data_IF_058131827203
#
_entry.id   IF_058131827203
#
_cell.length_a   1.000
_cell.length_b   1.000
_cell.length_c   1.000
_cell.angle_alpha   90.00
_cell.angle_beta   90.00
_cell.angle_gamma   90.00
#
_symmetry.space_group_name_H-M   'P 1'
#
loop_
_entity.id
_entity.type
_entity.pdbx_description
1 polymer ?
#
# COMPACT_ATOMS: atom_id res chain seq x y z
N UNK A 1 32.16 0.49 19.01
CA UNK A 1 30.92 0.44 17.70
C UNK A 1 31.74 -1.15 17.60
N UNK A 2 31.21 -1.97 17.64
CA UNK A 2 31.91 -3.67 17.71
C UNK A 2 31.16 -4.55 17.08
N UNK A 3 29.75 -4.06 16.88
CA UNK A 3 28.85 -4.76 16.11
C UNK A 3 28.11 -4.01 15.12
N UNK A 4 28.25 -3.43 14.62
CA UNK A 4 27.70 -2.40 13.41
C UNK A 4 27.18 -3.40 11.93
N UNK A 5 26.07 -3.07 11.67
CA UNK A 5 25.66 -3.37 10.21
C UNK A 5 25.30 -2.32 9.46
N UNK A 6 25.01 -2.72 7.99
CA UNK A 6 24.28 -1.79 7.42
C UNK A 6 23.35 -2.15 6.95
N UNK A 7 22.53 -1.32 6.17
CA UNK A 7 21.14 -1.78 5.33
C UNK A 7 21.41 -0.83 4.10
N UNK A 8 21.26 -1.02 2.50
CA UNK A 8 20.85 -0.08 1.51
C UNK A 8 19.71 0.12 1.32
N UNK A 9 19.42 1.54 0.80
CA UNK A 9 18.22 2.29 0.73
C UNK A 9 17.83 3.34 0.20
N UNK A 10 16.71 3.09 -0.86
CA UNK A 10 16.07 4.35 -1.37
C UNK A 10 14.15 4.51 -0.82
N UNK A 11 14.66 6.08 -0.68
CA UNK A 11 13.30 6.45 0.03
C UNK A 11 12.69 6.97 -1.60
N UNK A 12 11.43 6.69 -1.56
CA UNK A 12 10.79 7.46 -2.62
C UNK A 12 9.30 7.60 -2.13
N UNK A 13 8.66 8.91 -2.77
CA UNK A 13 7.30 8.54 -2.34
C UNK A 13 6.11 8.51 -3.45
N UNK A 14 5.09 8.18 -3.20
CA UNK A 14 3.95 8.33 -4.26
C UNK A 14 2.64 8.58 -3.90
N UNK A 15 1.99 9.95 -4.28
CA UNK A 15 1.71 11.10 -3.76
C UNK A 15 1.64 11.56 -2.32
N UNK A 16 2.65 11.78 -1.60
CA UNK A 16 3.26 11.89 -0.33
C UNK A 16 3.86 11.17 0.45
N UNK A 17 2.81 9.57 0.29
CA UNK A 17 3.31 8.66 0.94
C UNK A 17 4.36 7.79 0.70
N UNK A 18 5.38 7.73 2.03
CA UNK A 18 6.94 7.64 1.53
C UNK A 18 6.76 5.94 1.97
N UNK A 19 7.73 5.38 0.37
CA UNK A 19 8.12 3.45 0.75
C UNK A 19 9.16 3.88 0.75
N UNK A 20 10.12 3.59 1.78
CA UNK A 20 11.56 3.52 2.07
C UNK A 20 11.65 2.07 1.32
N UNK A 21 12.26 2.15 0.14
CA UNK A 21 12.90 0.56 -0.36
C UNK A 21 13.93 0.33 -0.33
N UNK A 22 14.02 -0.89 0.90
CA UNK A 22 15.47 -1.74 1.29
C UNK A 22 16.05 -2.45 -0.18
N UNK A 23 16.78 -1.74 -0.41
CA UNK A 23 17.77 -2.71 -2.29
C UNK A 23 19.12 -3.46 -1.38
N UNK A 24 19.76 -3.73 -0.55
CA UNK A 24 20.28 -4.44 0.20
C UNK A 24 20.70 -4.52 1.72
N UNK A 25 21.88 -5.33 1.95
CA UNK A 25 21.91 -5.51 3.59
C UNK A 25 21.03 -6.63 4.13
N UNK A 26 20.01 -7.38 3.42
CA UNK A 26 19.21 -8.26 3.92
C UNK A 26 20.02 -9.90 3.46
N UNK A 27 19.79 -10.84 3.81
CA UNK A 27 20.27 -12.03 3.21
C UNK A 27 18.57 -12.59 2.84
N UNK A 28 19.36 -13.31 2.26
CA UNK A 28 18.15 -14.24 1.16
C UNK A 28 17.40 -14.88 2.37
N UNK A 29 15.92 -14.63 2.05
CA UNK A 29 15.07 -15.05 3.49
C UNK A 29 14.28 -16.63 3.08
N UNK A 30 13.83 -17.33 3.84
CA UNK A 30 13.49 -18.71 3.88
C UNK A 30 12.01 -18.28 3.28
N UNK A 31 11.94 -19.27 2.07
CA UNK A 31 10.51 -19.84 2.01
C UNK A 31 10.43 -19.58 0.02
N UNK A 32 9.93 -20.65 -0.04
CA UNK A 32 9.56 -20.54 -1.64
C UNK A 32 8.84 -19.75 -2.74
N UNK A 33 8.14 -19.10 -1.84
CA UNK A 33 7.53 -17.83 -2.43
C UNK A 33 7.88 -16.56 -1.79
N UNK A 34 7.70 -15.44 -2.53
CA UNK A 34 7.46 -13.87 -1.58
C UNK A 34 6.40 -13.58 -0.65
N UNK A 35 5.19 -14.64 -0.80
CA UNK A 35 4.50 -14.81 0.40
C UNK A 35 5.20 -15.56 1.53
N UNK A 36 5.19 -16.35 1.33
CA UNK A 36 6.17 -17.52 2.51
C UNK A 36 7.24 -16.80 3.14
N UNK A 37 8.02 -15.84 2.34
CA UNK A 37 9.53 -15.23 2.85
C UNK A 37 8.74 -14.05 3.92
N UNK A 38 7.13 -13.09 3.35
CA UNK A 38 6.72 -12.07 3.93
C UNK A 38 6.19 -12.88 5.07
N UNK A 39 5.24 -14.21 5.35
CA UNK A 39 5.09 -14.90 6.24
C UNK A 39 6.51 -14.84 7.45
N UNK A 40 7.40 -15.41 7.00
CA UNK A 40 9.01 -15.64 7.56
C UNK A 40 8.97 -13.90 8.40
N UNK A 41 9.19 -12.94 7.82
CA UNK A 41 9.51 -11.69 8.39
C UNK A 41 8.43 -11.53 9.35
N UNK A 42 7.10 -11.94 9.02
CA UNK A 42 6.16 -11.55 10.16
C UNK A 42 6.05 -12.53 11.26
N UNK A 43 6.28 -13.77 11.08
CA UNK A 43 6.58 -14.57 12.06
C UNK A 43 7.81 -14.36 12.96
N UNK A 44 8.90 -15.07 12.33
CA UNK A 44 10.42 -15.12 13.10
C UNK A 44 11.60 -13.73 13.07
N UNK A 45 10.78 -12.99 11.97
CA UNK A 45 11.51 -11.42 11.94
C UNK A 45 11.23 -10.07 12.06
N UNK A 46 9.98 -9.76 12.75
CA UNK A 46 9.53 -8.41 12.82
C UNK A 46 10.11 -7.45 13.40
N UNK A 47 11.31 -7.63 13.88
CA UNK A 47 12.23 -6.76 14.14
C UNK A 47 12.73 -5.97 13.14
N UNK A 48 12.75 -6.31 11.46
CA UNK A 48 13.36 -5.45 10.66
C UNK A 48 12.29 -4.20 10.66
N UNK A 49 11.00 -4.70 10.63
CA UNK A 49 9.75 -3.81 10.29
C UNK A 49 9.71 -2.97 11.39
N UNK A 50 9.94 -3.19 12.25
CA UNK A 50 9.97 -1.88 13.63
C UNK A 50 11.39 -1.07 13.77
N UNK A 51 12.53 -1.83 13.48
CA UNK A 51 13.45 -0.74 12.91
C UNK A 51 13.31 0.01 12.16
N UNK A 52 13.09 -0.41 11.17
CA UNK A 52 12.65 0.80 9.66
C UNK A 52 11.38 1.56 10.44
N UNK A 53 10.38 1.42 10.94
CA UNK A 53 9.31 2.80 10.96
C UNK A 53 9.22 2.90 12.56
N UNK A 54 10.24 2.53 13.36
CA UNK A 54 9.82 3.52 14.74
C UNK A 54 11.10 4.69 14.71
N UNK A 55 10.84 5.08 15.66
CA UNK A 55 12.40 5.99 16.39
C UNK A 55 13.44 5.10 16.53
N UNK A 56 14.52 5.45 16.30
CA UNK A 56 14.98 6.81 15.73
C UNK A 56 15.13 6.88 14.37
N UNK A 57 15.06 6.26 13.89
CA UNK A 57 15.37 5.06 11.96
C UNK A 57 13.96 5.75 10.91
N UNK A 58 12.69 5.57 11.59
CA UNK A 58 11.66 5.37 10.85
C UNK A 58 10.50 6.68 11.13
N UNK A 59 9.75 6.91 10.81
CA UNK A 59 8.23 6.92 11.80
C UNK A 59 7.05 6.09 10.99
N UNK A 60 6.04 5.71 12.04
CA UNK A 60 4.90 4.93 11.25
C UNK A 60 4.24 5.08 10.23
N UNK A 61 3.92 6.19 10.02
CA UNK A 61 3.40 7.12 8.81
C UNK A 61 3.77 5.96 7.46
N UNK A 62 5.17 6.47 7.50
CA UNK A 62 5.88 5.41 6.80
C UNK A 62 6.10 3.74 6.11
N UNK A 63 5.90 3.32 4.72
CA UNK A 63 5.75 1.76 4.42
C UNK A 63 7.29 1.82 4.24
N UNK A 64 8.00 -0.03 4.12
CA UNK A 64 9.07 0.32 3.57
C UNK A 64 8.66 -1.44 3.17
N UNK A 65 9.54 -0.84 1.86
CA UNK A 65 9.03 -2.32 0.97
C UNK A 65 10.61 -3.03 0.69
N UNK A 66 10.74 -4.10 1.00
CA UNK A 66 11.90 -5.31 1.23
C UNK A 66 12.06 -5.67 0.12
N UNK A 67 12.61 -5.23 -1.54
CA UNK A 67 12.99 -6.00 -2.78
C UNK A 67 13.91 -7.58 -2.09
N UNK A 68 12.99 -8.10 -2.67
CA UNK A 68 13.67 -9.57 -2.71
C UNK A 68 13.69 -10.66 -4.45
N UNK A 69 14.31 -11.42 -4.37
CA UNK A 69 14.60 -12.58 -5.53
C UNK A 69 12.90 -12.81 -5.81
N UNK A 70 12.65 -12.62 -7.30
CA UNK A 70 11.57 -13.35 -7.32
C UNK A 70 11.54 -15.11 -7.64
N UNK A 71 10.27 -15.48 -7.15
CA UNK A 71 10.14 -16.90 -7.35
C UNK A 71 9.03 -17.01 -8.49
N UNK A 72 8.75 -16.25 -9.30
CA UNK A 72 7.69 -15.85 -10.28
C UNK A 72 9.16 -16.16 -11.15
N UNK A 73 8.83 -16.81 -12.48
CA UNK A 73 10.14 -16.83 -13.35
C UNK A 73 9.62 -15.48 -14.33
N UNK A 74 8.40 -14.87 -14.51
CA UNK A 74 7.98 -13.73 -15.44
C UNK A 74 8.34 -12.75 -14.77
N UNK A 75 8.59 -12.35 -13.32
CA UNK A 75 8.88 -11.26 -12.62
C UNK A 75 10.10 -10.95 -12.39
N UNK A 76 10.67 -9.77 -12.99
CA UNK A 76 12.16 -9.27 -12.36
C UNK A 76 12.42 -8.82 -11.36
N UNK A 77 11.43 -9.00 -10.12
CA UNK A 77 12.10 -8.77 -8.77
C UNK A 77 10.47 -9.38 -7.80
N UNK A 78 11.02 -9.51 -7.01
CA UNK A 78 9.94 -9.44 -5.64
C UNK A 78 9.69 -8.36 -4.68
N UNK A 79 8.73 -8.06 -4.41
CA UNK A 79 9.01 -7.11 -3.02
C UNK A 79 8.16 -7.54 -1.75
N UNK A 80 8.31 -7.08 -0.92
CA UNK A 80 7.87 -7.08 0.77
C UNK A 80 7.30 -6.07 1.20
N UNK A 81 6.09 -5.92 1.34
CA UNK A 81 5.48 -4.70 2.09
C UNK A 81 5.63 -4.32 3.61
N UNK A 82 5.86 -3.55 4.67
CA UNK A 82 5.62 -3.53 5.61
C UNK A 82 5.09 -2.14 5.97
N UNK A 83 4.33 -2.25 6.88
CA UNK A 83 3.81 -0.74 7.79
C UNK A 83 3.28 -0.79 8.65
N UNK A 84 2.70 0.12 9.71
CA UNK A 84 2.37 -0.08 10.70
C UNK A 84 1.47 -0.84 11.24
N UNK A 85 0.23 -1.31 10.07
CA UNK A 85 -0.10 -2.11 10.75
C UNK A 85 0.59 -3.92 10.41
N UNK A 86 1.31 -3.90 10.20
CA UNK A 86 2.23 -5.37 9.66
C UNK A 86 2.70 -5.67 8.34
N UNK A 87 2.01 -6.62 7.47
CA UNK A 87 2.72 -7.32 6.41
C UNK A 87 1.41 -7.13 4.77
N UNK A 88 1.39 -6.00 4.33
CA UNK A 88 0.23 -5.76 3.49
C UNK A 88 0.09 -7.50 2.35
N UNK A 89 -0.83 -7.60 2.11
CA UNK A 89 -0.03 -8.57 0.75
C UNK A 89 0.19 -8.28 -0.64
N UNK A 90 -0.13 -6.60 -0.65
CA UNK A 90 -0.50 -5.96 -1.50
C UNK A 90 -0.91 -4.38 -1.41
N UNK A 91 0.02 -3.43 -2.10
CA UNK A 91 -0.44 -2.23 -2.14
C UNK A 91 -0.36 -1.24 -3.32
N UNK A 92 -0.95 -0.19 -3.82
CA UNK A 92 -0.98 0.09 -5.23
C UNK A 92 0.34 1.38 -4.88
N UNK A 93 0.05 2.34 -3.87
CA UNK A 93 1.48 3.02 -3.68
C UNK A 93 2.54 2.64 -3.55
N UNK A 94 2.74 1.59 -2.79
CA UNK A 94 4.05 1.40 -2.59
C UNK A 94 4.32 0.06 -4.01
N UNK A 95 3.69 -0.53 -4.67
CA UNK A 95 4.10 -0.79 -6.14
C UNK A 95 4.01 0.21 -6.85
N UNK A 96 3.84 1.30 -7.00
CA UNK A 96 4.36 2.15 -7.66
C UNK A 96 5.40 2.87 -7.53
N UNK A 97 5.92 2.71 -5.80
CA UNK A 97 7.07 3.44 -5.28
C UNK A 97 8.12 2.06 -5.59
N UNK A 98 8.20 1.01 -5.59
CA UNK A 98 8.78 -0.34 -5.70
C UNK A 98 9.02 -0.38 -7.38
N UNK A 99 8.46 -0.34 -8.20
CA UNK A 99 8.62 0.17 -9.60
C UNK A 99 9.64 0.97 -9.84
N UNK A 100 9.11 2.47 -9.60
CA UNK A 100 10.51 3.76 -9.54
C UNK A 100 11.88 2.72 -9.07
N UNK A 101 11.81 2.65 -8.19
CA UNK A 101 12.95 2.20 -7.22
C UNK A 101 13.84 0.88 -8.11
N UNK A 102 12.77 0.35 -8.92
CA UNK A 102 13.54 -0.81 -9.65
C UNK A 102 14.69 -0.66 -11.20
N UNK A 103 13.42 0.61 -11.98
CA UNK A 103 13.99 1.03 -12.75
C UNK A 103 15.39 2.14 -12.12
N UNK A 104 15.40 3.49 -11.14
CA UNK A 104 15.90 3.81 -10.53
C UNK A 104 16.93 3.34 -9.99
N UNK A 105 17.16 2.03 -9.64
CA UNK A 105 18.58 0.76 -9.23
C UNK A 105 19.05 0.24 -10.54
N UNK A 106 18.41 0.07 -11.70
CA UNK A 106 18.95 -0.58 -12.55
C UNK A 106 18.62 -1.90 -13.08
N UNK A 107 17.77 -2.39 -11.75
CA UNK A 107 17.43 -3.76 -11.96
C UNK A 107 16.71 -4.09 -13.09
N UNK A 108 15.90 -3.01 -13.76
CA UNK A 108 15.14 -2.95 -14.83
C UNK A 108 15.74 -1.40 -15.75
N UNK A 109 16.55 -1.96 -16.36
CA UNK A 109 17.24 -0.93 -17.11
C UNK A 109 16.06 0.21 -17.97
N UNK A 110 16.25 1.10 -17.54
CA UNK A 110 15.60 2.52 -18.09
C UNK A 110 15.24 2.72 -20.01
N UNK A 111 14.15 1.92 -20.05
CA UNK A 111 14.45 2.87 -21.86
C UNK A 111 12.92 3.81 -22.28
N UNK A 112 13.27 4.45 -22.82
CA UNK A 112 12.75 5.89 -23.39
C UNK A 112 11.34 5.55 -23.64
N UNK A 113 10.38 6.59 -23.50
CA UNK A 113 8.85 5.45 -24.23
C UNK A 113 8.22 4.71 -22.86
N UNK A 114 7.01 4.20 -23.22
CA UNK A 114 6.50 3.07 -22.25
C UNK A 114 7.19 1.96 -22.78
N UNK A 115 7.51 1.37 -20.90
CA UNK A 115 7.76 0.11 -21.01
C UNK A 115 7.27 -0.74 -19.74
N UNK A 116 7.23 -2.47 -20.07
CA UNK A 116 6.36 -2.97 -19.19
C UNK A 116 6.58 -4.27 -18.83
N UNK A 117 6.97 -4.54 -17.34
CA UNK A 117 7.56 -5.40 -16.53
C UNK A 117 6.63 -6.18 -15.48
N UNK A 118 6.88 -6.68 -14.72
CA UNK A 118 6.11 -7.75 -13.98
C UNK A 118 7.29 -7.77 -12.82
N UNK A 119 6.48 -7.15 -11.29
CA UNK A 119 6.90 -7.47 -10.01
C UNK A 119 6.13 -8.36 -9.61
N UNK A 120 6.67 -9.49 -8.55
CA UNK A 120 5.90 -10.33 -7.63
C UNK A 120 5.84 -9.78 -6.19
N UNK A 121 4.25 -9.25 -5.90
CA UNK A 121 3.77 -8.99 -4.51
C UNK A 121 3.80 -10.71 -3.70
N UNK A 122 3.70 -10.37 -2.55
CA UNK A 122 2.94 -11.47 -1.65
C UNK A 122 1.34 -12.35 -2.25
N UNK A 123 0.78 -11.15 -2.71
CA UNK A 123 -0.23 -11.31 -3.24
C UNK A 123 -0.32 -12.21 -5.31
N UNK A 124 0.93 -12.08 -5.54
CA UNK A 124 1.66 -12.52 -6.55
C UNK A 124 1.61 -11.90 -7.49
N UNK A 125 1.79 -11.98 -8.68
CA UNK A 125 2.18 -11.02 -10.20
C UNK A 125 1.14 -10.17 -10.02
N UNK A 126 1.83 -9.26 -10.81
CA UNK A 126 1.45 -7.54 -10.85
C UNK A 126 2.28 -7.38 -12.28
N UNK A 127 0.94 -6.63 -12.99
CA UNK A 127 1.96 -5.79 -14.13
C UNK A 127 2.06 -4.37 -13.82
N UNK A 128 3.00 -4.12 -14.16
CA UNK A 128 3.89 -2.96 -14.65
C UNK A 128 3.80 -2.43 -15.44
N UNK A 129 3.54 -0.93 -16.22
CA UNK A 129 3.86 -0.30 -17.18
C UNK A 129 4.18 1.05 -16.65
N UNK A 130 5.11 1.43 -17.27
CA UNK A 130 5.71 2.90 -17.09
C UNK A 130 6.33 3.66 -18.08
N UNK A 131 6.12 4.93 -17.85
CA UNK A 131 6.74 5.70 -18.71
C UNK A 131 7.76 6.60 -18.54
N UNK A 132 8.96 6.40 -19.15
CA UNK A 132 10.23 7.02 -19.16
C UNK A 132 10.41 7.89 -20.32
N UNK A 133 10.74 9.05 -19.80
CA UNK A 133 11.77 10.54 -20.77
C UNK A 133 12.44 11.02 -20.45
N UNK A 134 13.12 11.24 -21.31
CA UNK A 134 14.60 12.03 -20.89
C UNK A 134 15.47 11.06 -19.99
N UNK A 135 15.03 10.11 -19.56
CA UNK A 135 15.97 9.39 -18.54
C UNK A 135 15.42 9.32 -17.19
N UNK A 136 13.79 10.06 -16.77
CA UNK A 136 13.19 10.70 -15.86
C UNK A 136 11.60 9.62 -15.78
N UNK A 137 11.39 8.35 -14.81
CA UNK A 137 10.00 8.38 -14.48
C UNK A 137 8.69 8.55 -14.43
N UNK A 138 7.82 9.15 -15.33
CA UNK A 138 7.18 9.90 -15.47
C UNK A 138 5.85 9.91 -14.52
N UNK A 139 5.13 8.36 -15.09
CA UNK A 139 4.44 7.68 -14.21
C UNK A 139 4.68 6.32 -14.50
N UNK A 140 3.98 5.95 -13.45
CA UNK A 140 3.88 3.97 -13.50
C UNK A 140 2.14 3.77 -13.53
N UNK A 141 1.66 2.88 -14.30
CA UNK A 141 0.88 2.08 -13.70
C UNK A 141 0.76 0.62 -13.02
N UNK A 142 -0.01 0.61 -12.00
CA UNK A 142 -0.05 -0.94 -11.96
C UNK A 142 -1.03 -1.67 -11.50
N UNK A 143 -1.29 -3.41 -12.36
CA UNK A 143 -2.36 -3.66 -11.95
C UNK A 143 -3.02 -3.22 -10.81
N UNK A 144 -4.31 -3.40 -10.17
CA UNK A 144 -4.70 -3.38 -8.88
C UNK A 144 -5.33 -5.06 -8.89
N UNK A 145 -5.41 -5.46 -7.53
CA UNK A 145 -6.27 -7.24 -7.27
C UNK A 145 -7.55 -6.78 -7.35
N UNK A 146 -8.18 -8.37 -7.92
CA UNK A 146 -9.43 -8.11 -8.29
C UNK A 146 -10.03 -7.73 -6.53
N UNK A 147 -11.34 -6.75 -6.51
CA UNK A 147 -11.75 -6.14 -6.04
C UNK A 147 -13.76 -6.16 -6.17
N UNK A 148 -14.22 -6.12 -4.75
CA UNK A 148 -15.45 -6.53 -4.63
C UNK A 148 -15.95 -5.57 -3.57
N UNK A 149 -17.79 -5.72 -3.21
CA UNK A 149 -18.49 -5.17 -2.42
C UNK A 149 -18.77 -6.16 -1.47
N UNK A 150 -18.33 -6.36 -0.34
CA UNK A 150 -18.97 -7.32 0.70
C UNK A 150 -20.28 -6.97 1.32
N UNK A 151 -20.21 -5.55 2.11
CA UNK A 151 -21.55 -5.30 2.81
C UNK A 151 -21.62 -3.98 1.89
N UNK A 152 -22.96 -3.72 1.39
CA UNK A 152 -23.53 -2.82 0.76
C UNK A 152 -24.47 -1.65 1.32
N UNK A 153 -23.45 -0.27 2.14
CA UNK A 153 -25.17 0.41 2.64
C UNK A 153 -25.67 0.02 3.69
N UNK A 154 -24.89 -0.60 4.60
CA UNK A 154 -25.20 -1.30 5.97
C UNK A 154 -25.21 0.51 6.86
N UNK A 155 -25.65 0.33 8.14
CA UNK A 155 -25.63 1.23 9.16
C UNK A 155 -25.13 1.26 10.83
N UNK A 156 -24.13 1.23 11.20
CA UNK A 156 -23.86 1.04 12.51
C UNK A 156 -23.58 2.51 13.19
N UNK A 157 -23.99 2.43 14.75
CA UNK A 157 -24.10 3.20 15.69
C UNK A 157 -22.92 3.52 16.30
N UNK A 158 -22.54 4.57 16.04
CA UNK A 158 -20.78 4.88 16.46
C UNK A 158 -20.88 5.97 17.51
N UNK A 159 -20.23 5.37 18.97
CA UNK A 159 -20.34 5.99 20.15
C UNK A 159 -19.54 7.33 19.92
N UNK A 160 -20.33 8.81 20.61
CA UNK A 160 -20.18 9.93 20.05
C UNK A 160 -20.15 10.42 18.47
N UNK A 161 -20.70 9.75 17.71
CA UNK A 161 -20.54 10.35 16.21
C UNK A 161 -22.37 10.19 15.76
N UNK A 162 -22.83 8.75 15.93
CA UNK A 162 -24.43 8.69 15.87
C UNK A 162 -24.46 7.28 14.86
N UNK A 163 -25.40 7.25 14.32
CA UNK A 163 -25.63 6.27 12.69
C UNK A 163 -24.98 7.05 11.60
N UNK A 164 -23.86 5.48 11.60
CA UNK A 164 -23.08 6.37 10.17
C UNK A 164 -23.23 4.86 9.15
N UNK A 165 -23.65 5.32 8.06
CA UNK A 165 -23.69 4.84 6.72
C UNK A 165 -22.32 4.19 6.21
N UNK A 166 -22.45 3.00 5.85
CA UNK A 166 -20.91 2.50 5.34
C UNK A 166 -20.98 1.53 4.38
N UNK A 167 -20.00 1.08 3.52
CA UNK A 167 -19.70 -0.18 2.71
C UNK A 167 -18.76 -0.29 2.99
N UNK A 168 -18.36 -2.01 2.83
CA UNK A 168 -17.22 -2.63 3.08
C UNK A 168 -17.28 -3.12 1.61
N UNK A 169 -15.70 -2.86 1.16
CA UNK A 169 -14.75 -3.03 -0.20
C UNK A 169 -14.14 -4.06 0.25
N UNK A 170 -13.61 -4.77 -0.28
CA UNK A 170 -12.23 -5.56 -0.30
C UNK A 170 -11.04 -5.05 -1.60
N UNK A 171 -10.16 -4.68 -1.46
CA UNK A 171 -9.15 -4.54 -2.85
C UNK A 171 -7.58 -4.42 -2.34
N UNK A 172 -7.30 -5.68 -1.76
CA UNK A 172 -5.97 -5.80 -1.05
C UNK A 172 -5.89 -5.85 0.24
N UNK A 173 -7.05 -5.35 0.92
CA UNK A 173 -7.51 -5.45 2.27
C UNK A 173 -8.89 -4.75 2.16
N UNK A 174 -9.89 -5.01 3.59
CA UNK A 174 -10.60 -4.42 3.47
C UNK A 174 -10.91 -3.29 3.93
N UNK A 175 -11.75 -2.06 3.40
CA UNK A 175 -12.06 -0.99 3.27
C UNK A 175 -13.32 -0.61 3.91
N UNK A 176 -13.85 0.14 4.52
CA UNK A 176 -14.87 0.86 5.21
C UNK A 176 -15.07 2.38 4.34
N UNK A 177 -15.52 1.83 3.48
CA UNK A 177 -16.35 3.73 2.68
C UNK A 177 -18.02 4.41 3.37
N UNK A 178 -16.97 5.40 2.87
CA UNK A 178 -18.00 6.54 4.12
C UNK A 178 -17.93 7.49 3.48
N UNK A 179 -19.19 8.00 2.89
CA UNK A 179 -19.39 9.49 2.56
C UNK A 179 -18.99 10.91 3.44
N UNK A 180 -17.88 11.48 3.07
CA UNK A 180 -17.19 12.19 3.84
C UNK A 180 -17.94 13.90 4.63
N UNK A 181 -19.02 14.07 3.52
CA UNK A 181 -20.50 15.07 3.83
C UNK A 181 -20.95 14.88 4.65
N UNK A 182 -21.46 13.35 4.49
CA UNK A 182 -22.89 13.17 5.54
C UNK A 182 -21.98 13.47 6.97
N UNK A 183 -20.70 13.23 6.82
CA UNK A 183 -20.21 13.30 8.64
C UNK A 183 -19.43 14.73 8.35
N UNK A 184 -19.96 15.64 7.57
CA UNK A 184 -19.49 16.57 7.81
C UNK A 184 -18.02 17.40 7.80
N UNK A 185 -17.65 16.46 7.11
CA UNK A 185 -15.93 16.79 6.74
C UNK A 185 -16.11 17.06 4.72
N UNK A 186 -15.19 18.36 4.95
CA UNK A 186 -15.03 18.61 3.57
C UNK A 186 -13.35 17.95 2.76
N UNK A 187 -12.81 17.31 3.49
CA UNK A 187 -11.79 16.49 3.41
C UNK A 187 -10.43 17.73 2.55
N UNK A 188 -10.06 18.71 3.97
CA UNK A 188 -8.98 19.55 3.74
C UNK A 188 -8.11 18.84 4.58
N UNK A 189 -6.63 19.65 4.32
CA UNK A 189 -5.64 19.52 5.59
C UNK A 189 -5.86 19.60 6.37
N UNK A 190 -7.08 21.14 7.39
CA UNK A 190 -7.11 21.55 8.32
C UNK A 190 -7.62 20.18 9.15
N UNK A 191 -8.60 19.58 8.64
CA UNK A 191 -9.78 18.56 9.22
C UNK A 191 -8.70 16.70 9.53
N UNK A 192 -7.12 16.81 9.03
CA UNK A 192 -6.62 15.54 8.99
C UNK A 192 -6.60 14.68 10.45
N UNK A 193 -6.26 15.52 11.72
CA UNK A 193 -6.98 15.41 13.20
C UNK A 193 -8.30 14.68 13.49
N UNK A 194 -8.59 15.41 13.02
CA UNK A 194 -10.74 15.32 12.81
C UNK A 194 -10.94 14.22 12.37
N UNK A 195 -10.55 13.63 10.82
CA UNK A 195 -10.86 12.51 10.45
C UNK A 195 -10.40 11.38 10.82
N UNK A 196 -8.72 11.23 11.40
CA UNK A 196 -8.11 10.33 11.97
C UNK A 196 -8.73 9.96 13.26
N UNK A 197 -9.44 10.75 14.25
CA UNK A 197 -10.05 10.45 15.31
C UNK A 197 -11.20 9.66 15.07
N UNK A 198 -12.46 10.89 13.64
CA UNK A 198 -13.56 9.99 13.63
C UNK A 198 -13.57 8.15 12.64
N UNK A 199 -12.19 8.46 11.51
CA UNK A 199 -12.01 7.14 11.48
C UNK A 199 -11.79 5.83 12.29
N UNK A 200 -10.77 6.26 13.13
CA UNK A 200 -10.63 5.48 14.66
C UNK A 200 -12.40 4.76 15.07
N UNK A 201 -13.03 5.57 15.54
CA UNK A 201 -13.81 5.11 16.12
C UNK A 201 -15.29 4.04 15.19
N UNK A 202 -15.17 4.46 14.12
CA UNK A 202 -16.02 3.68 12.94
C UNK A 202 -15.51 2.65 12.74
N UNK A 203 -14.27 2.22 12.58
CA UNK A 203 -13.13 1.44 12.12
C UNK A 203 -13.11 0.44 13.09
N UNK A 204 -13.40 0.94 14.79
CA UNK A 204 -13.49 0.29 16.01
C UNK A 204 -15.15 -0.58 16.34
N UNK A 205 -16.12 0.34 15.92
CA UNK A 205 -17.36 0.14 16.40
C UNK A 205 -17.50 -1.41 15.27
N UNK A 206 -17.15 -0.93 14.09
CA UNK A 206 -16.94 -1.69 12.73
C UNK A 206 -16.79 -3.15 13.64
N UNK A 207 -15.30 -3.40 13.61
CA UNK A 207 -14.69 -4.80 14.19
C UNK A 207 -15.39 -5.15 15.21
N UNK A 208 -16.03 -4.40 16.57
CA UNK A 208 -16.70 -4.91 17.30
C UNK A 208 -17.67 -5.78 17.00
N UNK A 209 -18.77 -5.66 16.13
CA UNK A 209 -19.47 -5.91 15.67
C UNK A 209 -19.44 -7.35 14.67
N UNK A 210 -18.27 -7.06 14.37
CA UNK A 210 -18.72 -8.80 12.98
C UNK A 210 -16.38 -8.24 12.45
N UNK A 211 -16.23 -9.75 12.36
CA UNK A 211 -15.30 -9.75 11.50
C UNK A 211 -15.49 -9.96 10.24
N UNK A 212 -14.48 -10.26 8.91
CA UNK A 212 -14.21 -10.33 7.94
C UNK A 212 -13.54 -11.19 7.31
N UNK A 213 -14.05 -12.20 6.29
CA UNK A 213 -12.98 -13.10 5.88
C UNK A 213 -13.21 -12.54 3.75
N UNK A 214 -12.32 -12.76 3.10
CA UNK A 214 -12.14 -13.05 1.64
C UNK A 214 -12.70 -14.23 1.48
N UNK A 215 -13.51 -13.96 -0.10
CA UNK A 215 -14.06 -15.32 -0.39
C UNK A 215 -13.01 -16.46 -0.94
N UNK A 216 -12.32 -16.09 -1.17
CA UNK A 216 -10.92 -17.13 -1.80
C UNK A 216 -9.91 -17.44 -1.09
N UNK A 217 -9.24 -16.58 -0.60
CA UNK A 217 -8.03 -15.95 0.71
C UNK A 217 -8.77 -16.80 2.32
N UNK A 218 -9.79 -16.69 2.38
CA UNK A 218 -10.16 -16.87 4.11
C UNK A 218 -9.92 -15.84 4.74
N UNK A 219 -9.26 -15.90 5.83
CA UNK A 219 -8.71 -14.89 6.65
C UNK A 219 -7.96 -14.09 6.67
N UNK A 220 -8.00 -12.94 6.31
CA UNK A 220 -6.86 -11.86 5.31
C UNK A 220 -6.63 -10.63 6.80
N UNK A 221 -7.37 -10.64 7.53
CA UNK A 221 -7.20 -9.97 8.96
C UNK A 221 -7.83 -8.96 9.13
N UNK A 222 -8.12 -8.48 10.07
CA UNK A 222 -9.33 -7.11 10.09
C UNK A 222 -9.63 -6.03 9.78
N UNK A 223 -10.40 -5.21 9.84
CA UNK A 223 -10.85 -3.84 8.91
C UNK A 223 -9.38 -2.90 9.19
N UNK A 224 -8.58 -3.40 8.13
CA UNK A 224 -7.58 -1.99 8.88
C UNK A 224 -7.71 -0.93 8.27
N UNK A 225 -8.75 -0.64 7.19
CA UNK A 225 -8.50 0.78 6.73
C UNK A 225 -10.27 1.15 6.25
N UNK A 226 -10.60 2.66 6.44
CA UNK A 226 -11.47 3.91 6.12
C UNK A 226 -11.15 3.94 4.94
N UNK A 227 -12.13 4.87 3.83
CA UNK A 227 -11.64 5.63 2.82
C UNK A 227 -12.82 6.67 3.19
N UNK A 228 -12.73 7.97 3.13
CA UNK A 228 -13.57 9.10 2.96
C UNK A 228 -13.95 9.34 1.43
N UNK A 229 -15.03 9.46 1.18
CA UNK A 229 -15.24 9.69 -0.16
C UNK A 229 -16.02 11.00 -0.40
N UNK A 230 -15.32 11.91 -0.91
CA UNK A 230 -15.93 13.35 -1.19
C UNK A 230 -17.17 13.49 -2.19
N UNK A 231 -17.52 14.65 -2.86
CA UNK A 231 -18.20 14.81 -3.88
C UNK A 231 -17.36 14.24 -5.35
N UNK A 232 -18.08 14.13 -6.14
CA UNK A 232 -17.87 13.84 -7.43
C UNK A 232 -18.09 14.71 -8.59
N UNK A 233 -16.64 14.82 -9.19
CA UNK A 233 -16.70 16.04 -9.84
C UNK A 233 -16.51 15.49 -11.57
N UNK A 234 -17.28 15.61 -12.77
CA UNK A 234 -17.00 15.24 -13.87
C UNK A 234 -15.72 16.26 -14.70
N UNK A 235 -14.53 15.47 -15.00
CA UNK A 235 -13.69 15.78 -15.69
C UNK A 235 -13.71 16.45 -17.31
N UNK A 236 -14.24 14.72 -17.92
CA UNK A 236 -14.85 14.23 -19.28
C UNK A 236 -15.80 13.35 -19.15
N UNK A 237 -16.30 12.94 -20.11
CA UNK A 237 -16.99 11.70 -20.38
C UNK A 237 -16.08 10.64 -19.72
N UNK A 238 -16.70 9.43 -19.20
CA UNK A 238 -16.13 8.64 -18.86
C UNK A 238 -14.85 8.99 -17.65
N UNK A 239 -14.77 10.34 -17.12
CA UNK A 239 -13.61 10.41 -16.16
C UNK A 239 -13.69 11.31 -15.57
N UNK A 240 -14.59 11.11 -14.03
CA UNK A 240 -14.65 11.44 -12.56
C UNK A 240 -13.25 11.75 -11.96
N UNK A 241 -13.47 13.08 -11.17
CA UNK A 241 -12.39 13.26 -10.43
C UNK A 241 -13.16 13.72 -8.83
N UNK A 242 -12.62 13.14 -8.02
CA UNK A 242 -13.31 13.28 -6.39
C UNK A 242 -12.45 12.92 -5.22
N UNK A 243 -12.40 14.33 -4.25
CA UNK A 243 -11.61 14.28 -3.31
C UNK A 243 -11.65 12.81 -2.43
N UNK A 244 -10.86 12.78 -1.64
CA UNK A 244 -10.86 11.36 -1.18
C UNK A 244 -9.23 11.24 0.04
N UNK A 245 -9.60 10.47 1.06
CA UNK A 245 -8.85 10.50 1.95
C UNK A 245 -8.74 8.97 2.58
N UNK A 246 -7.60 8.23 2.91
CA UNK A 246 -7.34 7.00 3.20
C UNK A 246 -7.46 7.18 4.85
N UNK A 247 -7.71 6.74 5.60
CA UNK A 247 -7.37 6.09 7.19
C UNK A 247 -6.48 4.64 7.19
N UNK A 248 -5.33 4.24 8.05
CA UNK A 248 -5.03 3.25 8.35
C UNK A 248 -4.87 3.24 9.56
N UNK A 249 -5.14 2.03 10.10
CA UNK A 249 -5.71 1.67 11.58
C UNK A 249 -4.22 1.49 12.07
N UNK A 250 -3.83 1.86 13.37
CA UNK A 250 -4.31 2.96 14.35
C UNK A 250 -3.63 4.29 13.89
N UNK A 251 -4.90 5.19 13.56
CA UNK A 251 -4.61 6.49 13.18
C UNK A 251 -3.42 7.69 12.49
N UNK A 252 -3.42 6.69 11.30
CA UNK A 252 -2.63 7.33 10.29
C UNK A 252 -3.50 7.43 8.80
N UNK A 253 -3.36 8.83 8.54
CA UNK A 253 -4.59 9.29 7.35
C UNK A 253 -3.20 9.40 6.59
N UNK A 254 -2.77 8.57 5.26
CA UNK A 254 -2.50 8.67 3.97
C UNK A 254 -2.35 9.80 3.45
N UNK A 255 -1.18 10.52 3.28
CA UNK A 255 -0.74 11.49 2.66
C UNK A 255 -1.44 11.17 0.87
N UNK A 256 -1.48 9.86 0.47
CA UNK A 256 -2.04 9.54 -1.29
C UNK A 256 -3.42 9.45 -0.45
N UNK A 257 -3.85 9.02 -1.58
CA UNK A 257 -5.49 8.64 -1.98
C UNK A 257 -5.45 7.03 -1.66
N UNK A 258 -4.21 6.39 -1.89
CA UNK A 258 -3.84 5.00 -1.43
C UNK A 258 -4.87 4.39 -3.14
N UNK A 259 -3.95 3.65 -3.68
CA UNK A 259 -4.30 2.64 -4.55
C UNK A 259 -5.36 1.78 -5.24
N UNK A 260 -5.31 1.04 -3.45
CA UNK A 260 -6.35 0.15 -3.52
C UNK A 260 -7.39 0.75 -2.45
N UNK A 261 -7.50 2.21 -1.76
CA UNK A 261 -8.42 3.08 -1.91
C UNK A 261 -9.21 3.17 -3.43
N UNK A 262 -8.37 3.72 -3.97
CA UNK A 262 -9.14 4.35 -5.31
C UNK A 262 -10.01 3.11 -6.02
N UNK A 263 -9.31 1.53 -6.15
CA UNK A 263 -9.96 0.14 -6.28
C UNK A 263 -11.05 -0.10 -5.78
N UNK A 264 -11.40 0.22 -3.93
CA UNK A 264 -12.64 0.00 -3.39
C UNK A 264 -13.32 1.56 -4.23
N UNK A 265 -13.22 2.37 -4.30
CA UNK A 265 -13.99 3.42 -4.69
C UNK A 265 -14.70 3.07 -5.96
N UNK A 266 -13.86 2.30 -7.05
CA UNK A 266 -14.62 2.18 -8.32
C UNK A 266 -15.46 0.82 -8.47
N UNK A 267 -14.87 -0.36 -7.36
CA UNK A 267 -15.50 -1.15 -7.10
C UNK A 267 -17.28 -1.28 -6.45
N UNK A 268 -17.20 0.02 -5.93
CA UNK A 268 -18.23 0.52 -5.11
C UNK A 268 -19.49 1.01 -6.78
N UNK A 269 -18.66 1.58 -6.82
CA UNK A 269 -19.44 2.32 -8.46
C UNK A 269 -19.92 1.51 -9.09
N UNK A 270 -18.80 0.47 -9.26
CA UNK A 270 -19.00 -1.04 -10.63
C UNK A 270 -20.85 -1.24 -9.76
N UNK A 271 -20.68 -1.73 -8.55
CA UNK A 271 -21.74 -2.15 -7.84
C UNK A 271 -23.09 -1.31 -8.01
N UNK A 272 -22.67 -0.13 -7.89
CA UNK A 272 -24.16 0.62 -8.28
C UNK A 272 -24.64 0.86 -9.93
N UNK A 273 -23.88 0.26 -10.64
CA UNK A 273 -23.86 0.11 -11.51
C UNK A 273 -23.73 1.42 -13.10
N UNK A 274 -22.59 2.28 -12.33
CA UNK A 274 -22.65 3.58 -12.94
C UNK A 274 -20.86 3.81 -13.37
N UNK A 275 -20.50 2.68 -14.09
CA UNK A 275 -19.24 2.55 -14.92
C UNK A 275 -19.58 1.55 -16.01
N UNK A 276 -18.71 1.92 -17.18
CA UNK A 276 -18.20 1.26 -18.13
C UNK A 276 -16.82 0.81 -18.72
N UNK A 277 -16.13 -0.20 -19.58
CA UNK A 277 -14.94 -0.31 -19.28
C UNK A 277 -13.96 1.18 -19.81
N UNK A 278 -12.74 1.36 -19.33
CA UNK A 278 -12.32 2.70 -19.86
C UNK A 278 -12.27 3.44 -19.13
N UNK A 279 -13.99 3.28 -18.19
CA UNK A 279 -14.06 4.62 -16.95
C UNK A 279 -12.97 4.85 -16.08
N UNK A 280 -12.74 6.20 -15.78
CA UNK A 280 -11.59 6.58 -14.96
C UNK A 280 -12.08 7.21 -13.71
N UNK A 281 -11.46 7.11 -12.42
CA UNK A 281 -11.59 7.66 -11.16
C UNK A 281 -10.48 8.27 -10.97
N UNK A 282 -9.95 9.95 -11.07
CA UNK A 282 -9.19 10.54 -10.29
C UNK A 282 -9.15 10.74 -8.75
N UNK A 283 -8.66 10.02 -7.86
CA UNK A 283 -9.08 10.15 -6.64
C UNK A 283 -7.70 11.54 -6.10
N UNK A 284 -8.19 12.44 -5.27
CA UNK A 284 -7.33 13.70 -4.62
C UNK A 284 -7.07 14.07 -3.08
N UNK A 285 -6.13 13.79 -2.86
CA UNK A 285 -5.74 13.58 -1.45
C UNK A 285 -5.95 14.76 -0.89
N UNK A 286 -5.75 14.94 0.38
CA UNK A 286 -5.62 15.95 1.62
C UNK A 286 -4.72 17.42 1.12
N UNK A 287 -3.64 16.57 0.71
CA UNK A 287 -2.25 17.19 -0.02
C UNK A 287 -2.26 17.43 -1.46
N UNK A 288 -3.75 17.57 -2.39
CA UNK A 288 -3.84 17.87 -3.70
C UNK A 288 -2.70 16.56 -4.65
N UNK A 289 -2.62 15.75 -3.94
CA UNK A 289 -1.94 15.09 -5.11
C UNK A 289 -3.36 13.87 -5.09
N UNK A 290 -2.73 13.59 -6.68
CA UNK A 290 -3.80 12.05 -7.08
C UNK A 290 -3.31 10.93 -7.67
N UNK A 291 -4.27 9.66 -7.56
CA UNK A 291 -4.21 8.75 -8.77
C UNK A 291 -5.44 8.36 -9.10
N UNK A 292 -4.83 7.55 -10.73
CA UNK A 292 -5.80 7.45 -11.36
C UNK A 292 -6.47 6.23 -11.14
N UNK A 293 -7.38 5.91 -10.96
CA UNK A 293 -7.82 4.18 -11.32
C UNK A 293 -8.85 4.34 -12.96
N UNK A 294 -8.67 2.90 -13.48
CA UNK A 294 -9.06 3.08 -14.42
C UNK A 294 -9.81 1.52 -14.41
N UNK A 295 -10.96 1.68 -14.64
CA UNK A 295 -11.55 0.37 -14.28
C UNK A 295 -11.60 -0.69 -15.97
N UNK A 296 -11.04 -1.93 -15.76
CA UNK A 296 -10.82 -2.61 -16.68
C UNK A 296 -11.71 -3.72 -17.12
N UNK A 297 -12.43 -4.00 -15.88
CA UNK A 297 -13.52 -5.09 -16.32
C UNK A 297 -14.40 -5.63 -15.18
N UNK A 298 -15.09 -7.05 -15.47
CA UNK A 298 -15.27 -7.76 -14.53
C UNK A 298 -15.38 -8.91 -14.61
N UNK A 299 -15.75 -9.36 -13.56
CA UNK A 299 -15.78 -11.13 -13.57
C UNK A 299 -16.71 -11.97 -12.43
N UNK A 300 -17.50 -13.07 -12.72
CA UNK A 300 -17.86 -13.10 -11.47
C UNK A 300 -17.11 -14.47 -10.98
N UNK A 301 -16.98 -14.44 -9.71
CA UNK A 301 -16.09 -15.42 -8.72
C UNK A 301 -17.58 -15.82 -7.56
N UNK A 302 -17.83 -16.96 -7.56
CA UNK A 302 -18.65 -17.13 -6.48
C UNK A 302 -19.94 -16.49 -6.47
N UNK A 303 -19.98 -16.07 -5.34
CA UNK A 303 -21.13 -14.99 -4.70
C UNK A 303 -20.71 -13.52 -5.16
N UNK A 304 -19.39 -13.09 -5.49
CA UNK A 304 -18.98 -11.82 -5.70
C UNK A 304 -18.47 -11.63 -7.42
N UNK A 305 -19.81 -10.37 -7.65
CA UNK A 305 -18.78 -9.65 -8.29
C UNK A 305 -17.61 -9.33 -8.77
N UNK A 306 -16.92 -9.15 -9.15
CA UNK A 306 -15.03 -8.93 -9.36
C UNK A 306 -15.11 -7.79 -9.77
N UNK A 307 -14.04 -6.78 -9.56
CA UNK A 307 -14.15 -5.56 -10.19
C UNK A 307 -12.40 -6.01 -10.55
N UNK A 308 -12.03 -5.75 -11.73
CA UNK A 308 -10.31 -5.56 -12.73
C UNK A 308 -10.12 -3.93 -12.66
N UNK A 309 -9.33 -3.73 -12.36
CA UNK A 309 -8.61 -2.16 -12.26
C UNK A 309 -6.96 -1.61 -12.66
N UNK A 310 -6.86 -1.06 -12.84
CA UNK A 310 -5.66 -0.27 -12.90
C UNK A 310 -5.01 0.90 -12.36
N UNK A 311 -4.05 1.23 -11.27
CA UNK A 311 -3.57 2.50 -11.17
C UNK A 311 -2.91 3.13 -11.36
N UNK A 312 -2.70 4.36 -12.03
CA UNK A 312 -1.83 5.00 -12.43
C UNK A 312 -1.73 6.09 -11.05
N UNK A 313 -0.33 5.95 -11.21
CA UNK A 313 0.24 7.29 -10.03
C UNK A 313 2.16 8.07 -10.62
N UNK A 314 2.32 8.73 -9.96
CA UNK A 314 3.22 9.62 -9.66
C UNK A 314 4.66 8.81 -8.29
N UNK A 315 5.54 8.51 -8.62
CA UNK A 315 6.43 8.46 -7.84
C UNK A 315 7.97 8.79 -8.39
N UNK A 316 8.50 9.72 -6.90
CA UNK A 316 9.41 10.53 -6.95
C UNK A 316 10.89 9.82 -6.07
N UNK A 317 12.12 9.61 -6.39
CA UNK A 317 12.98 9.24 -5.54
C UNK A 317 13.44 10.39 -4.23
N UNK A 318 12.83 10.39 -3.11
CA UNK A 318 13.68 11.34 -2.21
C UNK A 318 15.28 11.31 -1.65
N UNK A 319 15.84 10.29 -1.38
CA UNK A 319 17.23 9.98 -1.26
C UNK A 319 17.43 8.48 -1.11
N UNK A 320 18.96 8.31 -1.49
CA UNK A 320 19.85 7.56 -1.62
C UNK A 320 20.71 7.65 -0.23
N UNK A 321 20.54 6.46 0.29
CA UNK A 321 20.82 6.42 1.89
C UNK A 321 21.65 4.89 1.91
N UNK A 322 22.27 5.16 3.07
CA UNK A 322 22.53 3.54 4.20
C UNK A 322 22.19 3.76 5.57
N UNK A 323 21.76 3.52 6.43
CA UNK A 323 21.91 2.95 7.91
C UNK A 323 22.33 2.20 8.46
N UNK A 324 23.09 2.61 9.42
CA UNK A 324 23.92 1.73 10.45
C UNK A 324 23.15 1.63 11.88
N UNK A 325 23.28 -0.05 12.07
CA UNK A 325 22.75 -0.39 13.19
C UNK A 325 23.61 -1.02 13.63
N UNK A 326 23.70 0.21 15.41
CA UNK A 326 24.24 -0.47 16.04
C UNK A 326 24.03 -1.15 17.00
N UNK A 327 24.75 -2.69 17.33
CA UNK A 327 23.99 -3.43 18.33
C UNK A 327 24.44 -3.35 19.88
N UNK A 328 25.61 -2.19 20.03
CA UNK A 328 25.83 -1.49 21.33
C UNK A 328 24.57 -0.36 21.37
N UNK A 329 23.69 0.15 20.58
CA UNK A 329 22.93 0.79 21.03
C UNK A 329 21.57 0.18 22.00
N UNK A 330 20.99 0.95 23.06
CA UNK A 330 19.98 0.39 23.75
C UNK A 330 18.82 0.20 23.01
N UNK A 331 18.67 1.44 22.26
CA UNK A 331 17.42 1.52 21.08
C UNK A 331 17.07 0.20 20.40
N UNK A 332 19.04 -0.60 19.84
CA UNK A 332 18.36 -1.27 18.71
C UNK A 332 18.31 -2.48 19.45
N UNK A 333 16.77 -3.47 19.12
CA UNK A 333 16.85 -4.86 19.80
C UNK A 333 17.66 -6.27 18.53
N UNK A 334 18.85 -5.45 18.59
CA UNK A 334 19.95 -6.46 17.37
C UNK A 334 19.63 -7.88 17.06
N UNK A 335 19.02 -8.66 18.27
CA UNK A 335 18.82 -10.17 18.37
C UNK A 335 17.83 -10.85 17.36
N UNK A 336 16.87 -9.78 17.00
CA UNK A 336 15.63 -9.98 15.91
C UNK A 336 16.09 -9.87 14.83
N UNK A 337 17.10 -9.03 14.26
CA UNK A 337 17.63 -8.93 13.41
C UNK A 337 18.87 -9.75 13.04
N UNK A 338 19.58 -10.03 13.78
CA UNK A 338 21.19 -10.38 13.30
C UNK A 338 21.11 -11.86 12.26
N UNK A 339 20.25 -12.60 12.51
CA UNK A 339 19.51 -13.57 12.04
C UNK A 339 19.11 -13.10 10.33
N UNK A 340 19.08 -12.45 9.87
CA UNK A 340 18.41 -11.73 8.44
C UNK A 340 19.54 -10.68 8.08
N UNK A 341 20.46 -10.24 8.46
CA UNK A 341 21.13 -9.29 8.71
C UNK A 341 22.88 -10.10 7.40
N UNK A 342 23.10 -9.51 6.48
CA UNK A 342 24.19 -9.97 5.22
C UNK A 342 25.65 -9.63 6.08
N UNK A 343 25.94 -8.50 6.39
CA UNK A 343 27.39 -8.45 7.54
C UNK A 343 27.75 -9.23 8.49
N UNK A 344 26.83 -10.56 9.19
CA UNK A 344 26.87 -11.28 10.00
C UNK A 344 27.88 -11.77 9.81
N UNK A 345 28.24 -12.29 8.55
CA UNK A 345 29.39 -13.26 8.00
C UNK A 345 30.62 -13.24 7.87
N UNK A 346 30.56 -11.72 7.78
CA UNK A 346 31.95 -10.90 7.83
C UNK A 346 32.49 -11.26 9.43
N UNK A 347 33.10 -11.87 9.39
CA UNK A 347 34.29 -12.27 10.61
C UNK A 347 35.46 -11.21 10.73
N UNK A 348 35.53 -10.56 11.85
CA UNK A 348 36.83 -9.79 12.12
C UNK A 348 37.86 -10.89 11.28
N UNK A 349 38.84 -10.90 10.89
CA UNK A 349 40.05 -11.97 10.49
C UNK A 349 41.02 -11.68 11.88
N UNK A 350 40.55 -13.34 12.20
CA UNK A 350 41.59 -13.15 13.59
C UNK A 350 42.68 -12.99 13.83
#
# INVERSE_FOLDING_TARGET
MKHLHTIDLLDTHAGGDVSRIVTGGIDTLPGASVREQMEYLRDDADGLRRLLLEEPYGIPEMSVDLLVPASHPDAVAGYIIMEVMGYPIYSGSNTLCTATAVLETGIVPKQEGIQRFKLEAPAGLVQVEASVRDGVVEWVTCEGLPSYIDTYRDTIQVPGIGPVTYSIAYSGGFYALVDAEALGFKLVRDEEQALAACAYKIVEAIKAQRGFSHYTLGDVGPLPFLHFMGPEEPVAEGYIRSRSTTYVHPGVICRSTTGTGTSARLALMNYEGRLTVGDKLETVSLRETGFIGTFTGTHQEGAYQVVENSITGRSYVLTESKIVINCDDPLVACGELHHILSDRHDKPPQ
#
